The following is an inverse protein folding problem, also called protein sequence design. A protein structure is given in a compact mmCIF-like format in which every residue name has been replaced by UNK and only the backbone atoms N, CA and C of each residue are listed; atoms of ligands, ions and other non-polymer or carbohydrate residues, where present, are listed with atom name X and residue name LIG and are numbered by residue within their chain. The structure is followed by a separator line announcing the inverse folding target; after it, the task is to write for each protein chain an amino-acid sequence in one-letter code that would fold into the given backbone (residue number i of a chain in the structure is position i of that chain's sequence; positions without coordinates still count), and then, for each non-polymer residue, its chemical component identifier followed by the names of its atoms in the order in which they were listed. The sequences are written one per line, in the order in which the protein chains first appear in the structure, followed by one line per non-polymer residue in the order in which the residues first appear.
data_IF_244308439095
#
_entry.id   IF_244308439095
#
_cell.length_a   1.000
_cell.length_b   1.000
_cell.length_c   1.000
_cell.angle_alpha   90.00
_cell.angle_beta   90.00
_cell.angle_gamma   90.00
#
_symmetry.space_group_name_H-M   'P 1'
#
loop_
_entity.id
_entity.type
_entity.pdbx_description
1 polymer ?
#
# COMPACT_ATOMS: atom_id res chain seq x y z
N UNK A 1 25.19 33.11 15.82
CA UNK A 1 24.55 31.89 14.65
C UNK A 1 23.13 31.79 15.25
N UNK A 2 22.49 31.92 14.24
CA UNK A 2 20.61 31.83 14.97
C UNK A 2 20.24 30.16 14.86
N UNK A 3 19.54 30.42 15.74
CA UNK A 3 19.36 28.87 16.19
C UNK A 3 18.09 28.62 14.65
N UNK A 4 18.28 27.64 14.36
CA UNK A 4 17.33 26.94 13.08
C UNK A 4 16.34 26.76 13.60
N UNK A 5 15.14 27.30 14.29
CA UNK A 5 13.99 26.99 14.37
C UNK A 5 13.14 26.11 13.94
N UNK A 6 13.34 24.87 14.06
CA UNK A 6 12.29 23.60 13.88
C UNK A 6 10.94 23.84 13.80
N UNK A 7 10.52 24.26 12.88
CA UNK A 7 8.88 24.68 12.44
C UNK A 7 8.56 23.42 12.87
N UNK A 8 7.74 22.82 13.94
CA UNK A 8 6.66 22.13 14.06
C UNK A 8 5.73 22.24 13.36
N UNK A 9 5.58 21.07 12.48
CA UNK A 9 4.81 21.19 11.27
C UNK A 9 3.39 20.74 11.94
N UNK A 10 2.27 21.30 11.82
CA UNK A 10 0.81 21.12 11.90
C UNK A 10 0.44 19.75 12.54
N UNK A 11 -0.15 19.35 13.48
CA UNK A 11 -0.39 18.25 13.69
C UNK A 11 -1.55 17.93 12.88
N UNK A 12 -1.45 17.25 11.65
CA UNK A 12 -2.10 17.22 10.71
C UNK A 12 -2.55 15.79 10.94
N UNK A 13 -4.15 15.17 12.00
CA UNK A 13 -4.29 14.19 12.24
C UNK A 13 -5.01 13.42 10.96
N UNK A 14 -4.07 12.31 10.24
CA UNK A 14 -4.29 12.11 9.03
C UNK A 14 -5.57 10.82 9.36
N UNK A 15 -5.96 10.39 8.27
CA UNK A 15 -7.16 9.61 8.59
C UNK A 15 -6.79 8.46 8.44
N UNK A 16 -6.69 7.54 9.52
CA UNK A 16 -6.28 5.93 9.47
C UNK A 16 -7.03 4.83 9.62
N UNK A 17 -6.64 3.90 8.27
CA UNK A 17 -7.74 3.35 8.07
C UNK A 17 -7.13 1.68 7.20
N UNK A 18 -7.43 0.68 7.78
CA UNK A 18 -6.97 -0.57 7.06
C UNK A 18 -5.33 -0.74 7.81
N UNK A 19 -5.44 -2.21 7.70
CA UNK A 19 -3.69 -2.75 8.07
C UNK A 19 -3.42 -3.43 6.71
N UNK A 20 -1.94 -3.44 6.36
CA UNK A 20 -1.41 -3.27 5.26
C UNK A 20 -0.38 -4.25 5.11
N UNK A 21 0.03 -5.13 4.74
CA UNK A 21 1.39 -6.01 4.24
C UNK A 21 1.01 -6.39 2.89
N UNK A 22 2.73 -5.98 2.29
CA UNK A 22 3.05 -6.04 0.99
C UNK A 22 3.82 -7.44 0.92
N UNK A 23 2.81 -8.09 0.50
CA UNK A 23 3.21 -9.95 0.20
C UNK A 23 4.67 -9.92 -1.24
N UNK A 24 5.85 -9.53 -0.39
CA UNK A 24 7.26 -9.90 -1.47
C UNK A 24 6.60 -11.60 -1.76
N UNK A 25 6.27 -12.35 -1.55
CA UNK A 25 6.16 -14.03 -2.10
C UNK A 25 5.62 -13.95 -3.19
N UNK A 26 6.29 -14.12 -4.36
CA UNK A 26 5.48 -14.64 -5.53
C UNK A 26 4.22 -16.02 -5.90
N UNK A 27 4.69 -16.78 -5.01
CA UNK A 27 3.75 -17.93 -4.59
C UNK A 27 2.80 -18.56 -3.74
N UNK A 28 2.65 -17.14 -2.87
CA UNK A 28 2.28 -17.39 -1.65
C UNK A 28 0.53 -16.25 -1.94
N UNK A 29 -0.67 -17.10 -2.63
CA UNK A 29 -1.54 -15.91 -2.68
C UNK A 29 -2.39 -15.51 -1.16
N UNK A 30 -1.87 -15.97 -0.50
CA UNK A 30 -2.78 -15.61 1.32
C UNK A 30 -4.48 -15.60 1.11
N UNK A 31 -4.80 -16.59 0.86
CA UNK A 31 -6.10 -17.45 0.49
C UNK A 31 -6.89 -17.34 1.78
N UNK A 32 -5.79 -17.42 3.16
CA UNK A 32 -6.00 -17.15 4.45
C UNK A 32 -5.31 -16.25 5.02
N UNK A 33 -5.87 -15.26 5.92
CA UNK A 33 -5.26 -14.40 6.67
C UNK A 33 -4.35 -15.02 7.65
N UNK A 34 -2.80 -14.69 7.32
CA UNK A 34 -1.75 -15.18 8.32
C UNK A 34 -2.14 -14.92 9.80
N UNK A 35 -2.87 -14.08 10.50
CA UNK A 35 -3.18 -13.49 11.65
C UNK A 35 -4.38 -14.24 12.52
N UNK A 36 -5.22 -14.54 11.40
CA UNK A 36 -6.29 -14.99 12.23
C UNK A 36 -6.99 -16.69 11.44
N UNK A 37 -6.28 -16.87 10.61
CA UNK A 37 -6.68 -18.04 9.46
C UNK A 37 -8.23 -17.73 8.83
N UNK A 38 -8.53 -16.92 8.92
CA UNK A 38 -9.97 -16.24 8.22
C UNK A 38 -9.69 -16.50 6.53
N UNK A 39 -10.84 -17.08 6.17
CA UNK A 39 -10.26 -16.38 4.30
C UNK A 39 -10.50 -14.99 3.87
N UNK A 40 -9.52 -14.81 3.32
CA UNK A 40 -10.19 -13.56 2.73
C UNK A 40 -10.24 -13.46 1.16
N UNK A 41 -10.95 -12.73 0.85
CA UNK A 41 -11.70 -11.85 -0.05
C UNK A 41 -11.06 -11.32 -1.26
N UNK A 42 -11.19 -11.09 -2.47
CA UNK A 42 -10.62 -10.33 -3.54
C UNK A 42 -11.73 -9.06 -3.34
N UNK A 43 -11.11 -8.00 -3.10
CA UNK A 43 -11.44 -6.77 -3.42
C UNK A 43 -10.42 -5.63 -4.01
N UNK A 44 -11.06 -4.80 -4.54
CA UNK A 44 -10.44 -3.45 -5.31
C UNK A 44 -10.28 -2.44 -4.28
N UNK A 45 -9.10 -2.31 -3.95
CA UNK A 45 -8.46 -0.59 -3.33
C UNK A 45 -7.49 0.17 -4.08
N UNK A 46 -7.92 1.23 -4.14
CA UNK A 46 -6.99 2.58 -4.76
C UNK A 46 -6.31 2.75 -3.63
N UNK A 47 -5.02 1.85 -3.98
CA UNK A 47 -3.86 2.29 -3.03
C UNK A 47 -2.91 3.20 -3.45
N UNK A 48 -2.43 4.13 -2.80
CA UNK A 48 -1.86 5.77 -2.64
C UNK A 48 0.01 4.94 -2.77
N UNK A 49 0.73 5.22 -3.27
CA UNK A 49 2.06 4.98 -3.51
C UNK A 49 3.28 5.74 -3.71
N UNK A 50 3.57 6.48 -2.80
CA UNK A 50 5.07 7.37 -2.79
C UNK A 50 5.94 6.93 -3.46
N UNK A 51 6.15 7.55 -5.00
CA UNK A 51 7.87 7.21 -5.06
C UNK A 51 8.47 8.20 -5.15
N UNK A 52 9.70 8.39 -4.69
CA UNK A 52 11.00 8.76 -4.04
C UNK A 52 11.39 9.80 -5.93
N UNK A 53 12.02 10.58 -6.08
CA UNK A 53 11.95 11.87 -4.98
C UNK A 53 10.49 12.58 -4.08
N UNK A 54 9.37 12.85 -5.56
CA UNK A 54 8.04 13.27 -5.11
C UNK A 54 6.49 13.13 -6.09
N UNK A 55 6.94 11.91 -6.48
CA UNK A 55 5.71 11.27 -7.29
C UNK A 55 4.90 10.28 -6.27
N UNK A 56 3.41 11.06 -6.40
CA UNK A 56 2.27 10.15 -5.97
C UNK A 56 1.54 8.89 -7.36
N UNK A 57 1.56 8.18 -6.87
CA UNK A 57 1.13 6.50 -8.09
C UNK A 57 -0.16 6.68 -7.06
N UNK A 58 -1.62 6.60 -7.43
CA UNK A 58 -2.64 6.22 -6.98
C UNK A 58 -2.82 4.73 -8.18
N UNK A 59 -3.32 3.34 -8.07
CA UNK A 59 -3.17 2.35 -8.18
C UNK A 59 -4.57 1.56 -7.75
N UNK A 60 -5.58 1.50 -8.83
CA UNK A 60 -6.26 0.38 -8.31
C UNK A 60 -6.41 -0.83 -8.78
N UNK A 61 -5.67 -1.33 -7.22
CA UNK A 61 -5.56 -3.01 -7.60
C UNK A 61 -6.47 -3.90 -6.67
N UNK A 62 -6.80 -4.98 -7.73
CA UNK A 62 -7.24 -6.23 -6.50
C UNK A 62 -6.30 -7.19 -5.50
N UNK A 63 -6.79 -6.81 -4.43
CA UNK A 63 -6.18 -7.33 -3.34
C UNK A 63 -6.68 -8.38 -2.33
N UNK A 64 -5.98 -9.28 -1.73
CA UNK A 64 -6.47 -9.94 -0.70
C UNK A 64 -7.09 -9.09 0.37
N UNK A 65 -8.15 -9.11 1.03
CA UNK A 65 -8.60 -8.70 2.09
C UNK A 65 -9.28 -9.33 3.03
N UNK A 66 -9.07 -9.22 4.33
CA UNK A 66 -9.62 -9.99 5.72
C UNK A 66 -10.45 -8.95 6.56
N UNK A 67 -11.60 -9.32 6.51
CA UNK A 67 -12.79 -8.40 7.11
C UNK A 67 -12.61 -8.64 8.50
N UNK A 68 -12.16 -9.27 9.09
CA UNK A 68 -11.68 -9.48 10.75
C UNK A 68 -10.43 -8.92 11.35
N UNK A 69 -9.38 -8.74 10.64
CA UNK A 69 -8.38 -8.46 10.99
C UNK A 69 -8.50 -6.73 10.70
N UNK A 70 -9.13 -6.47 9.30
CA UNK A 70 -9.10 -5.22 8.61
C UNK A 70 -7.65 -5.37 7.85
N UNK A 71 -7.47 -6.35 6.55
CA UNK A 71 -6.01 -6.53 6.94
C UNK A 71 -5.87 -6.83 5.38
N UNK A 72 -5.09 -5.46 4.54
CA UNK A 72 -5.50 -5.35 3.10
C UNK A 72 -4.23 -6.14 2.49
N UNK A 73 -3.75 -6.84 2.02
CA UNK A 73 -2.87 -7.63 1.38
C UNK A 73 -2.62 -7.52 -0.25
N UNK A 74 -1.75 -6.83 -0.62
CA UNK A 74 -0.85 -6.74 -1.95
C UNK A 74 0.41 -7.41 -2.29
N UNK A 75 0.29 -7.57 -3.44
CA UNK A 75 1.00 -8.49 -3.83
C UNK A 75 2.62 -7.27 -4.33
N UNK A 76 3.21 -7.66 -4.00
CA UNK A 76 4.80 -6.50 -4.41
C UNK A 76 5.25 -6.53 -5.86
N UNK A 77 5.61 -7.87 -5.97
CA UNK A 77 5.16 -8.28 -7.96
C UNK A 77 4.42 -7.11 -8.76
N UNK A 78 2.63 -7.65 -8.63
CA UNK A 78 2.45 -7.23 -9.11
C UNK A 78 1.72 -5.53 -8.96
N UNK A 79 2.16 -4.94 -7.80
CA UNK A 79 2.41 -3.27 -8.48
C UNK A 79 3.65 -2.81 -8.60
N UNK A 80 4.88 -3.70 -8.39
CA UNK A 80 5.92 -3.38 -9.20
C UNK A 80 5.72 -3.75 -11.04
N UNK A 81 5.03 -4.59 -11.18
CA UNK A 81 4.98 -4.68 -13.16
C UNK A 81 3.88 -3.23 -13.41
N UNK A 82 3.00 -3.66 -13.01
CA UNK A 82 2.22 -2.06 -12.82
C UNK A 82 2.70 -0.81 -12.90
N UNK A 83 3.43 -0.47 -11.98
CA UNK A 83 4.37 0.92 -11.62
C UNK A 83 5.33 0.77 -13.15
N UNK A 84 6.03 -0.47 -13.00
CA UNK A 84 6.50 -0.32 -14.16
C UNK A 84 5.82 0.43 -15.83
N UNK A 85 5.06 -1.13 -15.99
CA UNK A 85 4.12 -0.47 -17.58
C UNK A 85 3.47 1.15 -17.40
N UNK A 86 3.37 1.14 -16.91
CA UNK A 86 2.95 2.94 -16.11
C UNK A 86 3.90 4.41 -16.28
N UNK A 87 5.36 4.06 -16.05
CA UNK A 87 6.29 4.60 -16.03
C UNK A 87 7.51 4.84 -17.14
N UNK A 88 7.23 3.21 -17.88
CA UNK A 88 7.98 2.91 -18.90
C UNK A 88 8.00 3.98 -20.01
N UNK A 89 6.69 4.50 -20.24
CA UNK A 89 6.60 5.57 -21.49
C UNK A 89 6.80 7.21 -20.57
N UNK A 90 6.51 7.65 -19.45
CA UNK A 90 5.88 8.78 -18.87
C UNK A 90 7.37 9.12 -18.23
N UNK A 91 8.06 8.37 -17.59
CA UNK A 91 9.10 8.94 -17.21
C UNK A 91 10.45 7.72 -16.56
N UNK A 92 10.87 7.10 -17.61
CA UNK A 92 11.74 5.46 -17.22
C UNK A 92 12.85 6.22 -15.93
N UNK A 93 12.93 7.49 -15.32
CA UNK A 93 13.98 7.92 -14.16
C UNK A 93 13.39 7.46 -12.91
N UNK A 94 12.32 7.00 -12.78
CA UNK A 94 11.14 6.98 -11.76
C UNK A 94 11.52 5.11 -11.63
N UNK A 95 11.86 4.13 -12.81
CA UNK A 95 11.77 3.03 -12.51
C UNK A 95 13.01 2.58 -12.09
N UNK A 96 13.29 1.81 -10.39
CA UNK A 96 13.62 1.66 -9.59
C UNK A 96 13.96 2.30 -8.46
N UNK A 97 13.30 3.46 -8.08
CA UNK A 97 13.68 4.51 -7.09
C UNK A 97 12.32 3.87 -5.74
N UNK A 98 12.95 3.98 -4.61
CA UNK A 98 12.38 3.09 -3.74
C UNK A 98 10.78 4.16 -3.45
N UNK A 99 10.09 2.70 -2.67
CA UNK A 99 8.66 3.50 -3.04
C UNK A 99 8.12 3.16 -1.81
N UNK A 100 6.89 3.61 -1.04
CA UNK A 100 5.94 3.28 0.00
C UNK A 100 5.07 3.03 -0.34
N UNK A 101 3.66 2.17 0.00
CA UNK A 101 2.70 2.21 -0.44
C UNK A 101 1.94 3.21 0.90
N UNK A 102 1.54 3.68 1.07
CA UNK A 102 1.33 5.34 2.18
C UNK A 102 -0.26 4.94 2.81
N UNK A 103 -0.91 4.18 2.14
CA UNK A 103 -2.73 4.11 2.25
C UNK A 103 -3.76 3.94 1.09
N UNK A 104 -4.42 4.49 1.41
CA UNK A 104 -6.03 4.25 0.26
C UNK A 104 -7.00 5.39 0.56
N UNK A 105 -7.25 5.22 -0.54
CA UNK A 105 -8.24 6.20 -1.14
C UNK A 105 -10.06 5.61 -1.61
N UNK A 106 -10.82 6.49 -0.88
CA UNK A 106 -12.11 5.88 -1.54
C UNK A 106 -12.38 5.37 -3.11
N UNK A 107 -13.02 4.83 -3.30
CA UNK A 107 -12.94 4.25 -4.49
C UNK A 107 -13.58 5.49 -5.90
N UNK A 108 -14.97 5.88 -4.69
CA UNK A 108 -15.42 7.40 -5.45
C UNK A 108 -14.52 8.33 -5.73
N UNK A 109 -13.48 9.01 -4.86
CA UNK A 109 -12.69 9.95 -5.05
C UNK A 109 -11.62 9.90 -5.90
N UNK A 110 -11.61 8.24 -6.30
CA UNK A 110 -10.22 7.76 -7.07
C UNK A 110 -10.68 7.79 -8.77
N UNK A 111 -11.95 7.76 -8.45
CA UNK A 111 -13.16 8.11 -10.17
C UNK A 111 -12.78 9.71 -10.25
N UNK A 112 -12.82 9.88 -9.15
CA UNK A 112 -13.16 11.67 -9.57
C UNK A 112 -11.81 12.14 -9.91
N UNK A 113 -10.48 11.79 -8.59
CA UNK A 113 -9.26 11.94 -9.76
C UNK A 113 -9.08 11.44 -10.96
N UNK A 114 -9.39 10.76 -11.51
CA UNK A 114 -8.85 9.90 -12.60
C UNK A 114 -9.82 10.80 -14.11
N UNK A 115 -10.98 11.61 -13.26
CA UNK A 115 -11.69 12.39 -14.52
C UNK A 115 -10.87 14.19 -14.65
N UNK A 116 -10.06 14.17 -13.84
CA UNK A 116 -9.59 15.51 -13.82
C UNK A 116 -10.49 16.44 -13.20
N UNK A 117 -11.80 16.21 -12.08
CA UNK A 117 -12.67 17.12 -11.26
C UNK A 117 -12.09 17.29 -10.40
N UNK A 118 -11.00 16.88 -9.69
CA UNK A 118 -9.91 17.58 -8.37
C UNK A 118 -8.94 17.80 -8.61
N UNK A 119 -8.18 18.70 -8.09
CA UNK A 119 -6.94 19.18 -8.05
C UNK A 119 -5.61 17.92 -7.29
N UNK A 120 -4.96 17.53 -7.05
CA UNK A 120 -4.30 16.34 -6.32
C UNK A 120 -3.63 17.06 -5.17
N UNK A 121 -3.68 18.37 -4.77
CA UNK A 121 -3.89 18.55 -2.95
C UNK A 121 -4.76 18.19 -2.77
N UNK A 122 -6.15 18.57 -3.26
CA UNK A 122 -6.96 18.05 -2.60
C UNK A 122 -7.61 16.46 -2.40
N UNK A 123 -6.80 15.68 -3.33
CA UNK A 123 -6.61 14.32 -3.07
C UNK A 123 -6.03 13.95 -1.72
N UNK A 124 -4.82 14.19 -1.46
CA UNK A 124 -4.11 14.30 -0.60
C UNK A 124 -4.81 14.21 0.68
N UNK A 125 -5.58 15.21 1.22
CA UNK A 125 -6.67 15.77 2.48
C UNK A 125 -7.66 14.45 2.04
N UNK A 126 -8.16 13.52 1.52
CA UNK A 126 -8.63 12.50 1.14
C UNK A 126 -8.21 10.90 1.22
N UNK A 127 -6.60 11.03 1.98
CA UNK A 127 -6.00 9.91 1.74
C UNK A 127 -6.35 9.25 3.15
N UNK A 128 -6.34 7.93 3.32
CA UNK A 128 -6.48 7.15 4.31
C UNK A 128 -5.21 6.43 4.51
N UNK A 129 -4.21 6.83 4.98
CA UNK A 129 -2.91 6.40 5.70
C UNK A 129 -3.25 4.95 6.49
N UNK A 130 -2.90 3.67 6.10
CA UNK A 130 -2.56 2.74 6.92
C UNK A 130 -2.15 2.96 8.49
N UNK A 131 -2.99 2.21 9.46
CA UNK A 131 -3.26 2.32 10.81
C UNK A 131 -1.93 1.27 11.18
N UNK A 132 -1.56 0.39 10.41
CA UNK A 132 -0.25 -0.49 10.66
C UNK A 132 0.01 -0.99 9.55
N UNK A 133 1.92 -1.47 9.44
CA UNK A 133 2.01 -2.19 8.50
C UNK A 133 2.84 -3.24 9.50
N UNK A 134 2.19 -4.24 8.52
CA UNK A 134 2.43 -5.83 9.39
C UNK A 134 3.10 -6.90 8.24
N UNK A 135 4.13 -7.54 8.70
CA UNK A 135 5.02 -7.83 8.09
C UNK A 135 5.10 -9.60 8.50
N UNK A 136 4.57 -10.51 7.53
CA UNK A 136 4.43 -11.95 7.83
C UNK A 136 5.81 -12.55 7.04
N UNK A 137 6.42 -13.34 8.11
CA UNK A 137 7.01 -14.30 7.18
C UNK A 137 6.32 -15.67 7.20
N UNK A 138 6.24 -16.55 5.54
CA UNK A 138 5.56 -17.55 5.31
C UNK A 138 6.77 -18.80 5.44
N UNK A 139 6.38 -19.99 6.45
CA UNK A 139 7.25 -20.80 7.02
C UNK A 139 6.77 -21.61 5.79
N UNK A 140 7.04 -22.42 4.40
CA UNK A 140 6.94 -23.22 3.55
C UNK A 140 6.30 -24.50 4.48
N UNK A 141 5.17 -25.13 3.36
CA UNK A 141 5.06 -26.53 3.83
C UNK A 141 6.33 -27.70 3.66
N UNK A 142 6.58 -28.10 4.63
CA UNK A 142 7.83 -28.99 4.90
C UNK A 142 7.63 -29.22 6.31
N UNK A 143 8.69 -31.10 6.54
CA UNK A 143 9.11 -31.49 7.70
C UNK A 143 9.46 -30.58 8.90
N UNK A 144 9.07 -30.32 9.39
CA UNK A 144 10.14 -29.68 9.98
C UNK A 144 10.43 -29.90 11.35
N UNK A 145 11.49 -29.94 12.55
CA UNK A 145 11.72 -30.61 13.57
C UNK A 145 10.90 -30.11 14.43
N UNK A 146 10.07 -30.47 15.69
CA UNK A 146 9.73 -30.33 16.55
C UNK A 146 10.27 -29.07 17.85
N UNK A 147 11.17 -28.85 17.45
CA UNK A 147 12.08 -27.89 18.79
C UNK A 147 12.24 -26.58 17.22
N UNK A 148 11.98 -26.43 16.06
CA UNK A 148 11.58 -24.92 15.23
C UNK A 148 10.62 -24.69 15.12
N UNK A 149 9.99 -24.45 16.25
CA UNK A 149 7.91 -23.99 15.93
C UNK A 149 7.99 -22.98 17.10
#
# INVERSE_FOLDING_TARGET
MPKKTSQKLPNRKWKERHKFFLNPYSDSAFTKCPKCDNKTKVRKFPLVIHIQPQQLFILNKQCKYCERCDLIIAKKQEIESLMTASFIQADPKILGNDYMVMGTVDRKDWKEGNQNAIAPSQMLDRIYVFQDIWDFEVIPAGWYRSEDK
#
